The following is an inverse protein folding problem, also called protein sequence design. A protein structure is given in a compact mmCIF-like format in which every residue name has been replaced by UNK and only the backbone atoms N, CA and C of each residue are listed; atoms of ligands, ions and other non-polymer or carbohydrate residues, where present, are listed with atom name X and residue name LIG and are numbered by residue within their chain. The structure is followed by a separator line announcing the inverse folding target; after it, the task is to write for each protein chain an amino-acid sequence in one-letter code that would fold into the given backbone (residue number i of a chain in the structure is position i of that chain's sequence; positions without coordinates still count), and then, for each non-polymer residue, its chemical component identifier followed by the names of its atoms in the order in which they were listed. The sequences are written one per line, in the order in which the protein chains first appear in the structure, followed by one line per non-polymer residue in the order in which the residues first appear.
data_IF_050109372311
#
_entry.id   IF_050109372311
#
_cell.length_a   1.000
_cell.length_b   1.000
_cell.length_c   1.000
_cell.angle_alpha   90.00
_cell.angle_beta   90.00
_cell.angle_gamma   90.00
#
_symmetry.space_group_name_H-M   'P 1'
#
loop_
_entity.id
_entity.type
_entity.pdbx_description
1 polymer ?
#
# COMPACT_ATOMS: atom_id res chain seq x y z
N UNK A 1 -17.27 -9.57 12.23
CA UNK A 1 -16.81 -10.80 12.64
C UNK A 1 -15.48 -10.72 13.04
N UNK A 2 -14.82 -11.43 13.98
CA UNK A 2 -13.46 -11.70 13.84
C UNK A 2 -12.92 -13.15 13.11
N UNK A 3 -12.65 -12.63 11.85
CA UNK A 3 -12.62 -13.63 11.31
C UNK A 3 -11.01 -14.54 11.40
N UNK A 4 -10.19 -13.82 12.94
CA UNK A 4 -9.08 -14.56 13.25
C UNK A 4 -9.09 -16.29 13.99
N UNK A 5 -10.67 -16.17 14.51
CA UNK A 5 -11.28 -17.09 15.01
C UNK A 5 -12.43 -17.85 13.97
N UNK A 6 -12.61 -17.20 13.41
CA UNK A 6 -14.05 -17.42 12.81
C UNK A 6 -13.66 -19.00 11.14
N UNK A 7 -13.74 -20.33 11.80
CA UNK A 7 -13.63 -20.90 10.93
C UNK A 7 -14.72 -21.45 10.28
N UNK A 8 -15.60 -20.78 9.84
CA UNK A 8 -17.12 -21.32 9.28
C UNK A 8 -16.78 -22.19 7.60
N UNK A 9 -17.66 -22.87 7.21
CA UNK A 9 -17.99 -23.59 5.68
C UNK A 9 -19.16 -22.73 5.14
N UNK A 10 -19.32 -21.54 5.58
CA UNK A 10 -20.87 -20.49 5.39
C UNK A 10 -20.12 -19.34 4.33
N UNK A 11 -20.21 -19.95 2.55
CA UNK A 11 -19.46 -19.00 1.46
C UNK A 11 -20.42 -17.90 1.66
N UNK A 12 -21.65 -18.04 2.35
CA UNK A 12 -21.93 -16.14 2.69
C UNK A 12 -20.89 -15.12 3.16
N UNK A 13 -20.26 -15.75 3.93
CA UNK A 13 -19.09 -14.51 4.43
C UNK A 13 -18.07 -13.90 3.63
N UNK A 14 -17.97 -14.32 2.45
CA UNK A 14 -17.13 -13.82 1.72
C UNK A 14 -17.89 -12.97 0.82
N UNK A 15 -18.90 -12.91 0.34
CA UNK A 15 -20.54 -12.37 -0.20
C UNK A 15 -20.55 -11.03 0.54
N UNK A 16 -20.35 -11.05 2.18
CA UNK A 16 -20.28 -9.79 2.80
C UNK A 16 -19.74 -8.12 2.46
N UNK A 17 -20.34 -7.30 2.31
CA UNK A 17 -20.12 -6.20 1.84
C UNK A 17 -20.13 -4.92 2.68
N UNK A 18 -19.06 -4.18 2.94
CA UNK A 18 -19.41 -3.22 3.84
C UNK A 18 -20.56 -2.10 3.46
N UNK A 19 -21.04 -1.50 4.36
CA UNK A 19 -21.89 -0.08 3.70
C UNK A 19 -21.25 0.97 4.24
N UNK A 20 -21.73 2.37 3.46
CA UNK A 20 -21.00 3.36 3.04
C UNK A 20 -21.29 3.89 4.77
N UNK A 21 -21.75 3.48 5.33
CA UNK A 21 -21.99 3.81 7.00
C UNK A 21 -20.85 4.03 7.81
N UNK A 22 -20.43 2.07 7.92
CA UNK A 22 -19.32 1.96 8.13
C UNK A 22 -18.17 1.54 7.55
N UNK A 23 -18.12 2.34 6.48
CA UNK A 23 -16.56 2.56 5.78
C UNK A 23 -17.55 4.67 5.92
N UNK A 24 -16.75 5.57 6.28
CA UNK A 24 -18.18 6.56 6.34
C UNK A 24 -16.66 8.06 5.24
N UNK A 25 -15.74 7.71 5.89
CA UNK A 25 -14.41 8.45 5.29
C UNK A 25 -14.27 8.19 4.36
N UNK A 26 -14.36 7.25 3.67
CA UNK A 26 -13.59 6.52 2.30
C UNK A 26 -14.71 6.80 1.50
N UNK A 27 -16.01 6.50 1.79
CA UNK A 27 -17.35 6.43 0.94
C UNK A 27 -17.42 8.02 0.72
N UNK A 28 -17.20 8.82 2.01
CA UNK A 28 -17.19 10.15 1.57
C UNK A 28 -16.15 11.10 0.78
N UNK A 29 -15.60 10.88 0.68
CA UNK A 29 -14.10 10.86 -0.01
C UNK A 29 -14.47 10.43 -1.73
N UNK A 30 -14.86 9.62 -1.83
CA UNK A 30 -15.30 8.70 -3.12
C UNK A 30 -16.69 9.43 -3.74
N UNK A 31 -17.24 10.14 -2.46
CA UNK A 31 -18.28 11.16 -3.43
C UNK A 31 -18.50 12.77 -3.55
N UNK A 32 -17.19 13.22 -2.72
CA UNK A 32 -16.57 14.58 -3.15
C UNK A 32 -15.50 14.49 -4.30
N UNK A 33 -14.68 13.52 -4.42
CA UNK A 33 -13.98 13.41 -5.21
C UNK A 33 -14.19 12.54 -6.61
N UNK A 34 -13.31 11.34 -6.73
CA UNK A 34 -12.92 11.02 -7.55
C UNK A 34 -13.19 9.19 -6.81
N UNK A 35 -13.58 8.52 -7.78
CA UNK A 35 -14.04 6.97 -7.09
C UNK A 35 -13.63 5.86 -8.48
N UNK A 36 -13.22 4.75 -8.69
CA UNK A 36 -12.33 4.12 -10.07
C UNK A 36 -13.53 2.68 -9.32
N UNK A 37 -14.60 2.41 -10.10
CA UNK A 37 -14.93 0.79 -9.89
C UNK A 37 -14.31 -0.01 -11.40
N UNK A 38 -12.87 0.56 -11.72
CA UNK A 38 -12.26 -0.69 -12.61
C UNK A 38 -10.88 -0.27 -12.22
N UNK A 39 -10.42 -0.03 -11.03
CA UNK A 39 -9.25 -0.25 -10.66
C UNK A 39 -8.40 -1.88 -10.04
N UNK A 40 -7.66 -2.63 -11.04
CA UNK A 40 -7.40 -4.25 -10.18
C UNK A 40 -6.40 -4.23 -9.55
N UNK A 41 -6.35 -5.09 -8.81
CA UNK A 41 -5.19 -5.98 -8.37
C UNK A 41 -3.82 -6.12 -9.41
N UNK A 42 -2.81 -5.90 -9.49
CA UNK A 42 -1.53 -6.35 -11.34
C UNK A 42 -1.78 -7.68 -11.19
N UNK A 43 -2.06 -8.69 -10.15
CA UNK A 43 -2.05 -9.99 -10.19
C UNK A 43 -3.14 -10.47 -9.68
N UNK A 44 -3.26 -11.75 -9.73
CA UNK A 44 -4.44 -12.01 -8.73
C UNK A 44 -3.83 -13.28 -7.39
N UNK A 45 -2.83 -12.46 -6.54
CA UNK A 45 -1.98 -12.61 -5.55
C UNK A 45 -2.47 -12.09 -4.37
N UNK A 46 -1.45 -12.67 -3.27
CA UNK A 46 -1.57 -11.98 -1.81
C UNK A 46 -0.44 -10.23 -2.03
N UNK A 47 -0.34 -9.86 -0.74
CA UNK A 47 0.50 -8.58 -0.48
C UNK A 47 1.44 -8.16 -1.16
N UNK A 48 2.39 -9.43 -1.17
CA UNK A 48 4.00 -8.65 -1.93
C UNK A 48 4.40 -8.77 -3.17
N UNK A 49 3.80 -9.73 -4.40
CA UNK A 49 3.51 -9.45 -5.21
C UNK A 49 2.90 -8.04 -5.49
N UNK A 50 1.53 -7.83 -5.08
CA UNK A 50 0.73 -6.44 -5.73
C UNK A 50 0.98 -4.94 -5.22
N UNK A 51 2.34 -5.72 -3.61
CA UNK A 51 2.74 -4.16 -3.61
C UNK A 51 4.22 -4.28 -4.30
N UNK A 52 4.75 -5.57 -4.76
CA UNK A 52 6.00 -5.22 -5.54
C UNK A 52 5.54 -4.46 -7.02
N UNK A 53 4.70 -4.70 -7.80
CA UNK A 53 3.50 -3.98 -8.87
C UNK A 53 3.80 -2.61 -8.40
N UNK A 54 3.04 -2.34 -7.20
CA UNK A 54 2.89 -1.13 -6.50
C UNK A 54 4.78 0.19 -6.75
N UNK A 55 5.84 -0.59 -6.34
CA UNK A 55 6.67 -0.16 -6.01
C UNK A 55 7.68 -0.23 -7.20
N UNK A 56 7.75 -1.44 -7.81
CA UNK A 56 8.38 -1.78 -8.91
C UNK A 56 8.07 -1.90 -10.02
N UNK A 57 6.71 -1.99 -10.48
CA UNK A 57 5.97 -2.30 -11.90
C UNK A 57 6.53 -3.42 -12.44
N UNK A 58 6.84 -4.73 -11.18
CA UNK A 58 7.53 -5.94 -11.32
C UNK A 58 6.75 -6.81 -10.19
N UNK A 59 6.70 -7.97 -10.03
CA UNK A 59 6.83 -8.96 -9.13
C UNK A 59 7.89 -9.78 -9.02
N UNK A 60 9.10 -9.62 -10.29
CA UNK A 60 10.00 -10.69 -10.58
C UNK A 60 9.96 -12.02 -10.82
N UNK A 61 8.66 -11.98 -11.34
CA UNK A 61 8.31 -13.91 -11.77
C UNK A 61 7.63 -14.32 -10.34
N UNK A 62 7.17 -13.75 -9.46
CA UNK A 62 6.89 -14.14 -8.31
C UNK A 62 5.42 -13.95 -8.22
N UNK A 63 4.71 -15.28 -7.52
CA UNK A 63 3.05 -15.33 -7.30
C UNK A 63 2.87 -15.49 -6.26
N UNK A 64 3.51 -15.69 -5.32
CA UNK A 64 2.91 -15.42 -3.81
C UNK A 64 3.90 -14.79 -3.21
N UNK A 65 3.98 -14.49 -1.46
CA UNK A 65 4.73 -13.86 -0.53
C UNK A 65 6.64 -14.84 -0.48
N UNK A 66 6.71 -15.63 -1.00
CA UNK A 66 7.36 -16.62 -0.51
C UNK A 66 6.45 -17.44 1.06
N UNK A 67 7.41 -18.02 1.43
CA UNK A 67 7.29 -19.09 3.05
C UNK A 67 8.54 -18.76 4.07
N UNK A 68 7.82 -17.90 5.22
CA UNK A 68 8.84 -17.79 6.43
C UNK A 68 9.75 -19.26 7.03
N UNK A 69 10.56 -19.13 7.38
CA UNK A 69 11.48 -17.70 7.61
C UNK A 69 12.08 -17.50 5.95
N UNK A 70 11.92 -17.74 4.86
CA UNK A 70 12.15 -16.92 3.68
C UNK A 70 11.61 -16.55 2.88
N UNK A 71 10.68 -15.60 3.10
CA UNK A 71 9.90 -15.09 2.20
C UNK A 71 10.71 -14.15 0.87
N UNK A 72 10.27 -14.41 -0.16
CA UNK A 72 11.02 -13.47 -1.20
C UNK A 72 11.86 -12.15 -0.59
N UNK A 73 13.23 -12.20 -1.12
CA UNK A 73 13.79 -10.75 -1.38
C UNK A 73 13.60 -10.52 -2.84
N UNK A 74 12.98 -8.79 -2.80
CA UNK A 74 12.47 -8.59 -3.43
C UNK A 74 13.53 -7.48 -4.03
N UNK A 75 14.61 -8.41 -4.97
CA UNK A 75 16.09 -7.72 -5.40
C UNK A 75 15.64 -7.08 -7.05
N UNK A 76 14.91 -5.97 -7.12
CA UNK A 76 14.27 -5.10 -8.24
C UNK A 76 14.53 -3.98 -7.64
N UNK A 77 15.18 -3.15 -8.83
CA UNK A 77 14.77 -1.42 -8.74
C UNK A 77 13.39 -1.00 -8.26
N UNK A 78 13.26 -0.10 -7.64
CA UNK A 78 12.02 0.53 -7.01
C UNK A 78 12.03 2.08 -7.72
N UNK A 79 11.02 2.58 -7.71
CA UNK A 79 10.52 4.09 -7.69
C UNK A 79 11.49 4.87 -7.30
N UNK A 80 11.57 4.20 -5.73
CA UNK A 80 12.15 5.41 -5.00
C UNK A 80 13.98 5.44 -5.20
N UNK A 81 14.45 4.22 -6.13
CA UNK A 81 15.38 4.23 -6.62
C UNK A 81 15.63 5.34 -7.96
N UNK A 82 14.46 5.20 -8.13
CA UNK A 82 14.69 6.39 -10.09
C UNK A 82 14.14 7.74 -9.60
N UNK A 83 13.33 8.04 -8.32
CA UNK A 83 13.14 9.22 -8.09
C UNK A 83 14.48 9.65 -7.16
N UNK A 84 15.55 8.71 -6.54
CA UNK A 84 16.82 9.33 -6.12
C UNK A 84 17.79 9.32 -7.07
N UNK A 85 17.56 8.83 -7.89
CA UNK A 85 18.61 9.20 -9.29
C UNK A 85 18.05 10.44 -10.05
N UNK A 86 17.00 10.83 -9.98
CA UNK A 86 16.34 12.22 -11.32
C UNK A 86 16.28 13.13 -10.02
N UNK A 87 16.51 13.23 -8.70
CA UNK A 87 16.64 14.25 -7.63
C UNK A 87 15.56 14.61 -7.15
N UNK A 88 14.37 13.66 -7.51
CA UNK A 88 13.14 14.04 -7.06
C UNK A 88 13.27 13.52 -5.29
N UNK A 89 12.49 14.70 -4.22
CA UNK A 89 12.16 13.98 -3.03
C UNK A 89 11.18 13.11 -2.95
N UNK A 90 10.86 12.23 -1.82
CA UNK A 90 10.78 10.81 -1.65
C UNK A 90 10.44 10.86 0.40
N UNK A 91 9.82 10.37 0.45
CA UNK A 91 9.23 9.80 1.75
C UNK A 91 8.34 8.53 2.32
N UNK A 92 8.66 7.70 2.48
CA UNK A 92 7.59 6.55 3.72
C UNK A 92 7.37 6.93 4.36
N UNK A 93 5.90 7.14 4.98
CA UNK A 93 5.71 7.29 6.45
C UNK A 93 4.77 6.27 6.71
N UNK A 94 5.45 5.56 8.15
CA UNK A 94 4.92 4.66 8.76
C UNK A 94 4.27 4.71 9.88
N UNK A 95 2.67 4.36 9.78
CA UNK A 95 2.02 4.38 11.44
C UNK A 95 2.05 3.30 12.16
N UNK A 96 3.84 2.47 11.75
CA UNK A 96 3.74 1.15 12.58
C UNK A 96 4.58 1.98 13.77
N UNK A 97 3.95 1.32 15.08
CA UNK A 97 4.48 1.61 16.20
C UNK A 97 6.23 1.39 16.58
N UNK A 98 6.11 0.16 16.00
CA UNK A 98 7.00 -0.73 17.06
C UNK A 98 7.66 -1.61 15.28
N UNK A 99 7.95 -2.22 14.13
CA UNK A 99 8.04 -2.57 13.26
C UNK A 99 8.59 -1.82 12.36
N UNK A 100 9.73 -1.78 11.23
CA UNK A 100 9.85 -1.53 10.35
C UNK A 100 9.07 -0.87 9.59
N UNK A 101 8.73 -0.16 8.35
CA UNK A 101 8.23 0.41 7.15
C UNK A 101 7.80 -1.66 6.64
N UNK A 102 6.88 -1.65 5.86
CA UNK A 102 6.66 -3.21 5.01
C UNK A 102 7.19 -2.92 3.68
N UNK A 103 7.86 -1.78 3.29
CA UNK A 103 8.35 -0.76 1.94
C UNK A 103 9.47 -1.10 2.07
N UNK A 104 10.03 -1.12 3.82
CA UNK A 104 11.71 -1.44 4.10
C UNK A 104 12.00 -2.88 4.07
N UNK A 105 11.01 -3.30 4.57
CA UNK A 105 11.29 -5.01 4.63
C UNK A 105 11.35 -5.96 3.50
N UNK A 106 10.38 -5.31 2.42
CA UNK A 106 10.61 -5.44 0.91
C UNK A 106 11.57 -5.42 0.13
N UNK A 107 12.12 -4.70 0.13
CA UNK A 107 13.29 -4.20 -0.99
C UNK A 107 14.91 -4.42 -0.20
N UNK A 108 15.57 -5.47 -0.34
CA UNK A 108 16.87 -5.08 0.18
C UNK A 108 17.52 -3.91 -0.19
N UNK A 109 17.11 -3.65 -0.98
CA UNK A 109 18.44 -2.07 -1.80
C UNK A 109 17.77 -0.77 -1.06
N UNK A 110 16.87 -1.25 -0.27
CA UNK A 110 16.58 0.22 0.25
C UNK A 110 16.48 0.34 2.01
N UNK A 111 17.49 -0.36 2.21
CA UNK A 111 17.99 -0.55 3.42
C UNK A 111 19.48 0.28 3.26
N UNK A 112 20.13 0.50 2.15
CA UNK A 112 21.41 1.51 2.06
C UNK A 112 21.02 2.52 3.17
N UNK A 113 22.10 2.71 3.76
CA UNK A 113 22.41 3.76 4.99
C UNK A 113 21.71 5.56 4.52
N UNK A 114 21.55 5.66 2.70
CA UNK A 114 21.64 6.80 2.35
C UNK A 114 19.93 7.00 2.48
N UNK A 115 19.07 5.87 2.31
CA UNK A 115 17.52 5.62 2.30
C UNK A 115 16.68 6.02 3.44
N UNK A 116 17.99 5.42 4.75
CA UNK A 116 17.27 5.92 5.64
C UNK A 116 16.51 6.92 6.31
N UNK A 117 17.36 8.14 6.36
CA UNK A 117 16.28 8.94 6.02
C UNK A 117 15.01 9.79 5.74
N UNK A 118 14.34 9.01 4.60
CA UNK A 118 13.23 8.66 4.11
C UNK A 118 12.47 7.72 4.50
N UNK A 119 12.30 7.01 5.06
CA UNK A 119 11.57 6.16 6.31
C UNK A 119 11.53 6.79 7.27
N UNK A 120 10.30 7.21 7.27
CA UNK A 120 9.88 7.89 8.90
C UNK A 120 8.76 7.40 9.18
N UNK A 121 8.11 8.00 10.60
CA UNK A 121 6.95 8.10 11.18
C UNK A 121 6.08 8.75 10.93
N UNK A 122 4.79 7.88 10.91
CA UNK A 122 3.33 9.05 10.46
C UNK A 122 3.33 9.91 10.92
N UNK A 123 3.65 10.90 12.01
CA UNK A 123 4.21 11.59 12.63
C UNK A 123 4.35 12.88 12.58
N UNK A 124 5.69 12.65 11.24
CA UNK A 124 6.52 13.21 10.58
C UNK A 124 5.51 13.64 9.31
N UNK A 125 5.05 12.88 8.64
CA UNK A 125 4.05 13.21 7.37
C UNK A 125 3.03 14.05 8.19
N UNK A 126 2.50 13.68 9.48
CA UNK A 126 1.52 15.08 9.94
C UNK A 126 2.80 16.13 10.16
N UNK A 127 3.55 16.58 10.81
CA UNK A 127 4.34 17.40 10.91
C UNK A 127 4.84 18.50 9.66
N UNK A 128 5.11 17.03 8.32
CA UNK A 128 5.15 17.78 6.68
C UNK A 128 4.10 18.19 6.60
N UNK A 129 2.72 17.90 6.53
CA UNK A 129 1.56 18.49 6.18
C UNK A 129 1.58 19.97 6.72
N UNK A 130 1.85 20.29 8.25
CA UNK A 130 2.01 21.38 8.99
C UNK A 130 2.75 22.46 8.25
N UNK A 131 3.91 21.82 8.09
CA UNK A 131 4.97 23.00 8.05
C UNK A 131 5.37 23.33 6.37
N UNK A 132 4.29 22.56 5.28
CA UNK A 132 4.39 23.14 4.08
C UNK A 132 5.75 21.62 3.62
N UNK A 133 6.41 21.27 4.05
CA UNK A 133 7.33 20.54 3.92
C UNK A 133 7.61 18.94 3.18
N UNK A 134 6.27 18.56 2.61
CA UNK A 134 6.07 17.36 1.83
C UNK A 134 6.94 17.02 0.98
N UNK A 135 7.29 15.69 0.66
CA UNK A 135 8.04 15.50 -0.30
C UNK A 135 6.87 15.41 -1.40
N UNK A 136 7.99 15.56 -3.16
CA UNK A 136 7.04 15.52 -3.84
C UNK A 136 6.35 13.96 -4.07
N UNK A 137 6.75 12.77 -3.30
CA UNK A 137 6.03 12.10 -3.65
C UNK A 137 6.08 11.14 -1.62
N UNK A 138 4.96 10.93 -1.33
CA UNK A 138 4.82 10.52 -0.22
C UNK A 138 3.90 8.88 -0.33
N UNK A 139 4.82 8.08 0.36
CA UNK A 139 3.88 6.51 0.79
C UNK A 139 3.52 6.75 1.62
N UNK A 140 2.01 6.66 2.39
CA UNK A 140 1.47 6.07 3.66
C UNK A 140 1.91 4.71 3.52
N UNK A 141 1.61 4.46 5.00
CA UNK A 141 1.92 2.60 5.02
C UNK A 141 0.66 2.60 6.40
N UNK A 142 -0.25 1.79 6.70
CA UNK A 142 -0.68 1.47 8.05
C UNK A 142 0.12 0.53 8.43
N UNK A 143 -0.41 0.27 9.86
CA UNK A 143 0.32 -0.77 10.91
C UNK A 143 -0.87 -1.61 10.91
N UNK A 144 0.85 -2.96 10.75
CA UNK A 144 0.24 -4.42 10.03
C UNK A 144 0.22 -5.49 11.47
N UNK A 145 0.82 -4.86 12.37
CA UNK A 145 1.02 -5.72 13.56
C UNK A 145 0.65 -5.60 15.21
N UNK A 146 0.93 -4.49 15.56
CA UNK A 146 0.43 -3.89 16.68
C UNK A 146 -0.76 -2.76 16.46
N UNK A 147 -2.09 -3.22 17.02
CA UNK A 147 -2.98 -2.15 16.75
C UNK A 147 -3.41 -2.16 15.25
N UNK A 148 -3.47 -2.93 14.63
CA UNK A 148 -3.90 -2.90 12.83
C UNK A 148 -4.64 -2.30 12.53
N UNK A 149 -4.30 -1.03 11.23
CA UNK A 149 -5.44 -0.21 11.04
C UNK A 149 -5.31 -0.09 9.23
N UNK A 150 -4.90 -1.55 9.15
CA UNK A 150 -4.95 -1.47 7.63
C UNK A 150 -6.10 -1.93 6.97
N UNK A 151 -7.27 -1.86 7.32
CA UNK A 151 -8.68 -3.17 7.02
C UNK A 151 -8.71 -4.27 6.60
N UNK A 152 -7.45 -4.65 6.62
CA UNK A 152 -7.03 -6.32 6.18
C UNK A 152 -7.86 -7.44 7.31
N UNK A 153 -9.12 -8.40 6.83
CA UNK A 153 -9.54 -9.24 7.62
C UNK A 153 -8.24 -9.94 8.26
N UNK A 154 -8.14 -9.94 9.71
CA UNK A 154 -10.37 -10.44 10.43
C UNK A 154 -9.77 -8.44 10.88
N UNK A 155 -8.58 -7.71 10.38
CA UNK A 155 -8.68 -6.25 11.42
C UNK A 155 -9.60 -5.32 11.29
N UNK A 156 -10.03 -4.78 12.26
CA UNK A 156 -11.08 -3.73 12.33
C UNK A 156 -11.31 -2.40 11.39
N UNK A 157 -11.71 -2.53 10.39
CA UNK A 157 -12.10 -1.55 9.28
C UNK A 157 -11.94 0.06 10.31
N UNK A 158 -13.04 0.19 11.10
CA UNK A 158 -13.29 1.39 12.05
C UNK A 158 -11.75 1.78 12.14
N UNK A 159 -10.47 0.97 12.58
CA UNK A 159 -9.67 1.42 12.92
C UNK A 159 -8.92 2.21 11.58
N UNK A 160 -9.22 1.62 10.51
CA UNK A 160 -8.47 1.79 8.86
C UNK A 160 -9.28 3.07 9.00
N UNK A 161 -10.33 3.10 8.66
CA UNK A 161 -11.73 4.44 8.79
C UNK A 161 -10.76 5.75 9.29
N UNK A 162 -10.46 5.65 10.81
CA UNK A 162 -9.49 6.51 11.91
C UNK A 162 -8.36 6.75 11.49
N UNK A 163 -7.64 6.00 10.66
CA UNK A 163 -6.51 6.38 9.80
C UNK A 163 -6.54 7.23 8.45
N UNK A 164 -7.59 6.68 7.92
CA UNK A 164 -7.69 7.57 6.54
C UNK A 164 -8.46 8.84 7.25
N UNK A 165 -9.45 8.97 8.53
CA UNK A 165 -9.37 10.38 9.26
C UNK A 165 -7.95 11.65 8.99
N UNK A 166 -7.40 10.51 9.38
CA UNK A 166 -6.07 11.39 10.27
C UNK A 166 -5.27 12.10 8.35
N UNK A 167 -5.60 10.57 7.67
CA UNK A 167 -4.60 11.21 6.48
C UNK A 167 -5.00 12.36 6.11
N UNK A 168 -6.80 12.45 5.75
CA UNK A 168 -7.30 13.43 5.31
C UNK A 168 -7.44 14.45 6.12
N UNK A 169 -7.52 14.69 7.33
CA UNK A 169 -7.31 15.84 7.99
C UNK A 169 -5.85 16.69 7.91
N UNK A 170 -4.93 15.88 8.23
CA UNK A 170 -3.58 16.61 7.99
C UNK A 170 -3.57 17.07 6.40
N UNK A 171 -3.73 16.67 5.68
CA UNK A 171 -3.73 17.19 4.43
C UNK A 171 -4.64 18.41 3.96
N UNK A 172 -5.79 17.80 4.17
CA UNK A 172 -6.83 19.00 3.95
C UNK A 172 -6.72 20.61 4.40
N UNK A 173 -6.30 20.30 5.86
CA UNK A 173 -5.52 21.60 6.77
C UNK A 173 -4.41 21.56 6.38
N UNK A 174 -3.49 21.13 5.24
CA UNK A 174 -2.02 21.13 4.98
C UNK A 174 -2.06 23.05 3.88
N UNK A 175 -1.18 24.02 4.13
CA UNK A 175 -0.67 24.51 2.95
C UNK A 175 -0.91 23.84 1.47
N UNK A 176 -0.34 22.50 1.43
CA UNK A 176 -0.22 21.86 -0.11
C UNK A 176 -1.19 21.18 -0.35
N UNK A 177 -2.53 21.51 0.09
CA UNK A 177 -3.31 21.38 -0.24
C UNK A 177 -3.70 21.17 -1.35
N UNK A 178 -3.57 22.52 -2.03
CA UNK A 178 -3.67 22.96 -3.30
C UNK A 178 -2.90 22.41 -4.68
N UNK A 179 -2.14 21.67 -4.38
CA UNK A 179 -1.15 21.23 -4.86
C UNK A 179 -1.26 20.17 -4.96
N UNK A 180 -1.96 18.79 -3.84
CA UNK A 180 -1.98 17.73 -3.54
C UNK A 180 -2.86 16.57 -4.61
N UNK A 181 -2.33 15.53 -5.01
CA UNK A 181 -3.18 14.63 -5.30
C UNK A 181 -2.63 12.99 -4.39
N UNK A 182 -3.94 12.93 -3.65
CA UNK A 182 -4.01 11.37 -2.44
C UNK A 182 -4.44 10.77 -3.60
N UNK A 183 -3.94 9.51 -3.66
CA UNK A 183 -4.41 7.91 -4.06
C UNK A 183 -4.81 7.26 -2.87
N UNK A 184 -5.80 6.24 -2.65
CA UNK A 184 -6.52 5.46 -1.67
C UNK A 184 -6.41 4.20 -2.06
N UNK A 185 -6.14 3.16 -1.94
CA UNK A 185 -6.11 1.97 -2.53
C UNK A 185 -5.61 1.03 -1.93
N UNK A 186 -5.78 -0.64 -2.36
CA UNK A 186 -5.68 -1.50 -1.44
C UNK A 186 -4.67 -2.43 -2.53
N UNK A 187 -3.61 -3.09 -1.76
CA UNK A 187 -2.49 -4.19 -2.28
C UNK A 187 -3.82 -5.09 -3.02
N UNK A 188 -4.34 -6.12 -2.46
CA UNK A 188 -5.00 -7.34 -3.06
C UNK A 188 -6.88 -6.85 -2.52
N UNK A 189 -7.59 -7.99 -2.00
CA UNK A 189 -9.21 -7.74 -2.08
C UNK A 189 -9.58 -8.63 -0.83
N UNK A 190 -8.21 -9.16 -0.03
CA UNK A 190 -8.62 -9.44 1.34
C UNK A 190 -9.63 -11.27 0.98
N UNK A 191 -9.54 -11.64 -0.13
CA UNK A 191 -10.03 -13.19 -0.53
C UNK A 191 -11.74 -12.54 -0.56
N UNK A 192 -12.44 -11.35 -0.36
CA UNK A 192 -13.53 -11.15 -0.63
C UNK A 192 -14.32 -11.10 -2.36
N UNK A 193 -15.20 -11.40 -1.63
CA UNK A 193 -16.12 -11.81 -3.78
C UNK A 193 -16.02 -10.35 -4.21
N UNK A 194 -15.65 -10.23 -5.27
CA UNK A 194 -15.95 -8.93 -6.63
C UNK A 194 -16.59 -9.75 -7.88
N UNK A 195 -17.75 -9.28 -7.93
CA UNK A 195 -18.42 -9.41 -9.41
C UNK A 195 -18.27 -9.62 -10.64
N UNK A 196 -16.68 -8.63 -10.67
CA UNK A 196 -16.48 -8.46 -12.33
C UNK A 196 -15.25 -9.47 -12.49
N UNK A 197 -15.12 -10.02 -13.62
CA UNK A 197 -13.93 -10.93 -13.46
C UNK A 197 -12.67 -10.05 -14.44
N UNK A 198 -11.96 -10.41 -13.80
CA UNK A 198 -10.13 -9.91 -14.00
C UNK A 198 -10.44 -9.96 -15.22
N UNK A 199 -9.59 -9.09 -16.25
CA UNK A 199 -9.29 -8.57 -17.55
C UNK A 199 -8.15 -9.27 -17.55
N UNK A 200 -8.31 -10.36 -18.94
CA UNK A 200 -6.97 -11.21 -19.13
C UNK A 200 -6.39 -10.69 -20.21
N UNK A 201 -5.99 -9.16 -20.45
CA UNK A 201 -5.30 -8.76 -21.41
C UNK A 201 -3.89 -7.92 -21.04
N UNK A 202 -3.57 -8.36 -19.83
CA UNK A 202 -2.21 -7.86 -18.79
C UNK A 202 -0.82 -8.03 -19.36
N UNK A 203 -0.36 -7.12 -19.25
CA UNK A 203 1.44 -6.76 -20.25
C UNK A 203 1.86 -7.99 -18.90
N UNK A 204 2.76 -8.79 -19.29
CA UNK A 204 3.51 -9.30 -18.60
C UNK A 204 4.84 -8.22 -18.21
N UNK A 205 5.21 -8.01 -17.06
CA UNK A 205 6.05 -6.88 -16.93
C UNK A 205 7.51 -7.05 -17.27
N UNK A 206 8.47 -8.16 -17.73
CA UNK A 206 9.42 -8.62 -17.72
C UNK A 206 9.72 -9.91 -18.58
N UNK A 207 10.60 -10.37 -18.23
CA UNK A 207 11.50 -11.18 -19.18
C UNK A 207 11.09 -12.22 -17.29
N UNK A 208 11.01 -12.51 -16.24
CA UNK A 208 10.93 -13.39 -15.51
C UNK A 208 9.59 -13.47 -14.93
N UNK A 209 8.72 -12.96 -15.46
CA UNK A 209 6.90 -12.88 -15.70
C UNK A 209 6.62 -13.52 -17.13
N UNK A 210 7.03 -13.68 -17.70
CA UNK A 210 7.24 -14.64 -18.94
C UNK A 210 8.11 -16.21 -19.43
N UNK A 211 6.86 -17.04 -18.24
CA UNK A 211 5.81 -16.94 -17.47
C UNK A 211 5.91 -16.64 -15.71
N UNK A 212 7.12 -17.31 -15.60
CA UNK A 212 7.16 -16.55 -13.62
C UNK A 212 7.00 -17.72 -13.28
N UNK A 213 7.11 -17.69 -11.97
CA UNK A 213 6.48 -18.53 -11.17
C UNK A 213 5.13 -19.74 -11.01
N UNK A 214 5.36 -20.96 -10.95
CA UNK A 214 3.82 -21.65 -11.29
C UNK A 214 3.40 -21.80 -12.64
N UNK A 215 4.36 -21.61 -13.56
CA UNK A 215 3.98 -21.00 -14.68
C UNK A 215 2.44 -20.17 -15.21
N UNK A 216 2.50 -19.26 -13.85
CA UNK A 216 1.34 -18.23 -14.47
C UNK A 216 2.38 -17.15 -15.65
N UNK A 217 1.16 -16.67 -16.81
CA UNK A 217 1.88 -15.64 -17.42
C UNK A 217 1.85 -14.72 -17.55
N UNK A 218 1.57 -13.63 -15.85
CA UNK A 218 1.47 -12.52 -15.75
C UNK A 218 0.48 -11.41 -16.77
N UNK A 219 -0.59 -12.01 -17.70
CA UNK A 219 -1.15 -11.44 -18.75
C UNK A 219 -2.64 -11.77 -18.26
N UNK A 220 -2.96 -11.27 -17.26
CA UNK A 220 -4.26 -11.72 -16.32
C UNK A 220 -4.01 -10.43 -15.40
N UNK A 221 -4.56 -9.66 -15.10
CA UNK A 221 -5.42 -8.85 -13.89
C UNK A 221 -5.42 -9.80 -12.51
N UNK A 222 -5.32 -9.04 -11.03
CA UNK A 222 -6.32 -9.40 -10.22
C UNK A 222 -7.67 -8.76 -9.94
N UNK A 223 -8.40 -9.86 -8.75
CA UNK A 223 -9.53 -8.91 -8.24
C UNK A 223 -9.71 -7.44 -8.08
N UNK A 224 -10.62 -6.58 -8.54
CA UNK A 224 -10.62 -5.19 -8.41
C UNK A 224 -11.12 -4.96 -6.82
N UNK A 225 -9.95 -3.81 -6.43
CA UNK A 225 -9.80 -3.53 -5.78
C UNK A 225 -10.41 -1.61 -5.48
N UNK A 226 -10.67 -1.41 -4.36
CA UNK A 226 -11.46 -0.06 -4.27
C UNK A 226 -9.82 1.18 -4.59
N UNK A 227 -10.26 1.66 -5.51
CA UNK A 227 -9.38 3.16 -5.65
C UNK A 227 -10.57 4.62 -5.64
N UNK A 228 -9.58 5.54 -4.55
CA UNK A 228 -10.02 6.81 -4.42
C UNK A 228 -9.31 7.57 -4.50
N UNK A 229 -9.51 8.53 -5.47
CA UNK A 229 -8.82 9.81 -5.91
C UNK A 229 -8.72 11.32 -5.60
N UNK A 230 -8.26 11.71 -4.87
CA UNK A 230 -8.66 12.83 -4.06
C UNK A 230 -7.91 14.32 -4.39
N UNK A 231 -8.74 15.52 -4.84
CA UNK A 231 -7.44 16.54 -5.47
C UNK A 231 -8.71 17.79 -5.20
N UNK A 232 -7.94 18.87 -5.30
CA UNK A 232 -9.14 20.05 -5.44
C UNK A 232 -9.41 20.30 -6.63
N UNK A 233 -8.46 19.97 -7.60
CA UNK A 233 -8.36 19.83 -9.43
C UNK A 233 -9.61 18.73 -9.62
N UNK A 234 -9.72 17.90 -8.93
CA UNK A 234 -10.95 17.11 -9.07
C UNK A 234 -12.78 17.10 -8.93
N UNK A 235 -13.81 17.32 -9.91
CA UNK A 235 -14.80 17.48 -10.26
C UNK A 235 -15.72 16.90 -8.87
N UNK A 236 -16.80 16.97 -7.51
CA UNK A 236 -17.69 16.42 -6.84
C UNK A 236 -18.51 14.65 -7.83
N UNK A 237 -17.84 13.69 -7.48
CA UNK A 237 -18.88 12.35 -7.76
C UNK A 237 -18.26 12.28 -8.81
N UNK A 238 -16.91 12.02 -8.86
CA UNK A 238 -16.34 11.61 -10.84
C UNK A 238 -16.30 10.01 -10.69
N UNK A 239 -17.07 9.38 -10.92
CA UNK A 239 -16.54 7.85 -11.70
C UNK A 239 -15.91 8.18 -12.78
N UNK A 240 -14.65 7.37 -11.89
CA UNK A 240 -13.09 7.24 -13.62
C UNK A 240 -13.17 5.77 -14.13
N UNK A 241 -12.77 5.37 -15.58
CA UNK A 241 -12.32 4.22 -16.14
C UNK A 241 -11.11 4.56 -16.62
N UNK A 242 -10.43 3.67 -17.46
CA UNK A 242 -9.67 3.97 -18.42
C UNK A 242 -10.23 3.75 -19.76
N UNK A 243 -10.04 4.89 -20.73
CA UNK A 243 -10.69 5.11 -21.76
C UNK A 243 -9.75 3.94 -23.22
N UNK A 244 -8.71 3.44 -22.71
CA UNK A 244 -8.24 2.07 -23.78
C UNK A 244 -8.49 0.90 -22.85
N UNK A 245 -7.76 0.52 -23.69
CA UNK A 245 -8.00 -1.26 -23.77
C UNK A 245 -7.31 -2.15 -22.21
N UNK A 246 -6.16 -0.93 -21.59
CA UNK A 246 -5.48 -1.08 -20.38
C UNK A 246 -6.57 -1.24 -19.36
N UNK A 247 -7.01 -1.33 -18.29
CA UNK A 247 -7.53 -0.49 -17.27
C UNK A 247 -6.46 -0.19 -16.22
N UNK A 248 -6.98 0.68 -15.07
CA UNK A 248 -6.38 1.03 -13.94
C UNK A 248 -5.71 -0.18 -13.20
N UNK A 249 -4.59 -0.38 -12.42
CA UNK A 249 -3.74 -0.57 -11.36
C UNK A 249 -3.05 -0.39 -10.80
N UNK A 250 -2.22 -0.84 -9.46
CA UNK A 250 -1.56 -0.24 -8.88
C UNK A 250 -0.04 0.41 -9.59
N UNK A 251 -0.09 0.10 -11.22
CA UNK A 251 1.38 0.33 -12.02
C UNK A 251 0.94 1.54 -12.59
N UNK A 252 -0.67 2.21 -12.46
CA UNK A 252 -0.67 3.54 -12.56
C UNK A 252 -0.42 4.71 -11.84
N UNK A 253 -0.10 4.22 -10.61
CA UNK A 253 0.36 5.15 -10.01
C UNK A 253 2.06 5.42 -10.45
N UNK A 254 2.81 4.83 -10.55
CA UNK A 254 3.89 4.85 -11.87
C UNK A 254 3.92 5.71 -12.50
N UNK A 255 3.01 5.00 -13.94
CA UNK A 255 2.80 6.10 -14.59
C UNK A 255 2.50 7.03 -15.23
N UNK A 256 1.92 8.02 -13.66
CA UNK A 256 1.60 9.01 -13.35
C UNK A 256 2.39 9.58 -12.63
N UNK A 257 3.75 9.38 -11.66
CA UNK A 257 4.81 9.66 -11.38
C UNK A 257 5.63 9.82 -13.04
N UNK A 258 6.15 8.96 -13.52
CA UNK A 258 7.06 9.27 -14.61
C UNK A 258 6.53 10.33 -15.48
N UNK A 259 5.21 10.43 -16.12
CA UNK A 259 4.81 11.50 -17.02
C UNK A 259 4.87 12.82 -16.20
N UNK A 260 4.40 13.27 -14.73
CA UNK A 260 4.58 14.18 -13.90
C UNK A 260 5.49 14.67 -13.55
N UNK A 261 6.70 13.87 -13.26
CA UNK A 261 8.25 14.32 -13.46
C UNK A 261 9.18 14.37 -14.55
N UNK A 262 8.28 14.19 -15.94
CA UNK A 262 9.37 14.06 -16.94
C UNK A 262 10.19 13.04 -17.04
N UNK A 263 10.42 12.01 -15.98
CA UNK A 263 10.88 10.90 -15.97
C UNK A 263 11.25 10.48 -17.58
N UNK A 264 12.45 10.41 -18.05
CA UNK A 264 13.07 9.42 -19.34
C UNK A 264 12.92 8.11 -19.38
N UNK A 265 11.97 6.94 -20.54
CA UNK A 265 12.15 6.01 -20.55
C UNK A 265 13.70 5.26 -20.17
N UNK A 266 14.73 5.68 -20.38
CA UNK A 266 16.00 4.93 -20.00
C UNK A 266 16.56 5.04 -18.31
N UNK A 267 15.43 6.30 -17.57
CA UNK A 267 15.84 6.39 -16.04
C UNK A 267 14.90 5.71 -15.31
N UNK A 268 13.19 5.93 -16.33
CA UNK A 268 12.37 4.87 -15.34
C UNK A 268 12.28 3.73 -15.17
N UNK A 269 11.70 2.62 -14.42
CA UNK A 269 11.43 1.69 -14.67
C UNK A 269 11.54 0.73 -15.49
N UNK A 270 11.79 -0.17 -15.70
CA UNK A 270 12.07 -0.85 -17.19
C UNK A 270 10.61 -2.29 -17.94
N UNK A 271 9.97 -2.05 -16.71
CA UNK A 271 8.34 -2.42 -16.48
C UNK A 271 7.77 -2.51 -18.28
N UNK A 272 7.44 -3.18 -18.51
CA UNK A 272 6.54 -3.34 -19.83
C UNK A 272 4.62 -2.32 -19.10
N UNK A 273 4.76 -3.13 -17.94
CA UNK A 273 3.66 -2.64 -17.39
C UNK A 273 3.13 -1.07 -16.88
N UNK A 274 4.11 -0.80 -16.19
CA UNK A 274 4.27 0.64 -16.47
C UNK A 274 4.53 1.02 -17.23
N UNK A 275 4.88 0.97 -18.76
CA UNK A 275 4.65 1.85 -19.82
C UNK A 275 3.36 1.26 -20.68
N UNK A 276 2.28 0.22 -20.22
CA UNK A 276 1.42 0.67 -20.73
C UNK A 276 0.39 0.91 -19.82
N UNK A 277 0.32 1.50 -18.42
CA UNK A 277 -0.43 1.71 -17.68
C UNK A 277 -0.89 2.91 -18.00
N UNK A 278 -2.72 3.42 -17.86
CA UNK A 278 -3.36 4.52 -17.40
C UNK A 278 -2.75 5.12 -16.80
N UNK A 279 -2.45 6.75 -16.72
CA UNK A 279 -2.15 8.27 -15.73
C UNK A 279 -3.56 8.39 -15.06
N UNK A 280 -3.39 8.94 -14.24
CA UNK A 280 -4.85 9.95 -13.36
C UNK A 280 -4.21 11.36 -13.93
N UNK A 281 -3.69 11.95 -14.82
CA UNK A 281 -3.44 13.21 -15.03
C UNK A 281 -4.82 14.26 -15.65
N UNK A 282 -5.98 12.72 -16.61
CA UNK A 282 -6.71 13.25 -17.00
C UNK A 282 -8.04 13.30 -15.79
N UNK A 283 -7.79 12.87 -14.39
CA UNK A 283 -9.14 13.46 -13.70
C UNK A 283 -9.00 15.15 -13.08
N UNK A 284 -7.84 15.82 -13.59
CA UNK A 284 -7.35 16.91 -12.73
C UNK A 284 -7.89 17.48 -13.97
N UNK A 285 -9.82 17.95 -13.92
CA UNK A 285 -10.03 18.29 -15.13
C UNK A 285 -10.72 20.08 -14.54
N UNK A 286 -10.21 20.22 -13.54
CA UNK A 286 -10.56 21.93 -13.21
C UNK A 286 -9.19 22.68 -13.37
N UNK A 287 -9.70 23.98 -13.69
CA UNK A 287 -8.43 25.24 -14.01
C UNK A 287 -8.00 25.52 -12.59
N UNK A 288 -8.61 25.66 -11.40
CA UNK A 288 -8.21 25.70 -10.40
C UNK A 288 -8.83 25.50 -9.36
N UNK A 289 -8.13 25.28 -8.33
CA UNK A 289 -8.66 24.12 -7.36
C UNK A 289 -9.44 24.54 -6.32
N UNK A 290 -10.46 23.81 -6.02
CA UNK A 290 -11.37 23.60 -5.32
C UNK A 290 -10.98 24.24 -3.89
N UNK A 291 -11.64 25.29 -3.15
CA UNK A 291 -11.91 25.41 -1.69
C UNK A 291 -12.83 24.94 -0.26
N UNK A 292 -13.58 24.07 -1.34
CA UNK A 292 -14.72 23.52 -0.83
C UNK A 292 -14.42 22.50 -0.12
N UNK A 293 -14.42 21.91 1.01
CA UNK A 293 -13.85 20.69 1.77
C UNK A 293 -15.31 19.83 2.10
N UNK A 294 -15.22 18.44 1.86
CA UNK A 294 -16.60 17.32 2.96
C UNK A 294 -16.16 18.13 4.35
N UNK A 295 -17.18 16.82 4.53
CA UNK A 295 -17.60 17.38 6.62
C UNK A 295 -17.39 15.85 6.82
N UNK A 296 -15.94 15.68 6.77
CA UNK A 296 -16.07 14.33 7.29
C UNK A 296 -15.44 14.33 9.26
N UNK A 297 -16.56 13.73 9.77
CA UNK A 297 -16.63 13.16 11.09
C UNK A 297 -15.31 12.69 11.30
N UNK A 298 -14.51 12.47 12.63
CA UNK A 298 -13.98 12.00 13.06
C UNK A 298 -14.78 10.30 13.67
N UNK A 299 -13.93 9.02 12.81
CA UNK A 299 -15.02 7.81 13.94
C UNK A 299 -14.96 7.88 15.08
N UNK A 300 -15.92 7.24 15.89
CA UNK A 300 -15.64 7.48 16.81
C UNK A 300 -14.27 6.52 17.23
N UNK A 301 -13.53 6.71 18.62
CA UNK A 301 -12.84 5.74 19.17
C UNK A 301 -13.21 4.83 20.36
N UNK A 302 -14.41 4.37 20.23
CA UNK A 302 -14.70 3.44 20.70
C UNK A 302 -14.93 2.35 19.70
N UNK A 303 -14.49 0.75 19.79
CA UNK A 303 -14.84 0.12 19.25
C UNK A 303 -13.03 -0.78 19.22
N UNK A 304 -12.17 -0.36 19.16
CA UNK A 304 -10.91 -1.16 19.09
C UNK A 304 -10.68 -2.22 19.76
N UNK A 305 -10.94 -3.85 19.16
CA UNK A 305 -10.74 -4.86 19.53
C UNK A 305 -9.06 -4.91 19.83
N UNK A 306 -8.63 -4.81 21.23
CA UNK A 306 -7.25 -4.53 21.22
C UNK A 306 -6.70 -5.96 21.15
N UNK A 307 -5.48 -5.27 20.67
CA UNK A 307 -4.46 -6.45 19.72
C UNK A 307 -4.24 -7.89 21.01
N UNK A 308 -4.55 -8.75 20.69
CA UNK A 308 -4.57 -10.11 21.61
C UNK A 308 -2.94 -10.60 20.90
N UNK A 309 -2.31 -9.95 21.99
CA UNK A 309 -0.59 -10.14 22.03
C UNK A 309 -0.15 -11.43 22.05
N UNK A 310 -0.87 -12.68 23.38
CA UNK A 310 -0.38 -13.85 23.13
C UNK A 310 -0.46 -14.70 22.16
N UNK A 311 -1.63 -13.76 21.02
CA UNK A 311 -1.79 -14.95 19.38
C UNK A 311 -0.16 -15.62 18.90
N UNK A 312 -0.33 -16.08 18.20
CA UNK A 312 0.99 -16.68 17.20
C UNK A 312 1.24 -15.76 16.02
N UNK A 313 2.39 -15.44 15.51
CA UNK A 313 2.35 -14.70 14.43
C UNK A 313 1.84 -15.62 12.88
N UNK A 314 0.93 -14.43 11.84
CA UNK A 314 0.41 -14.98 10.92
C UNK A 314 2.37 -14.44 9.83
N UNK A 315 1.79 -14.90 8.46
CA UNK A 315 2.72 -15.36 7.83
C UNK A 315 2.78 -13.85 7.18
N UNK A 316 2.37 -12.73 7.25
CA UNK A 316 2.93 -11.46 7.02
C UNK A 316 3.67 -11.10 8.01
N UNK A 317 3.30 -11.42 9.31
CA UNK A 317 3.89 -10.54 10.84
C UNK A 317 5.45 -11.67 10.82
N UNK A 318 5.26 -13.08 10.82
CA UNK A 318 7.03 -13.76 10.41
C UNK A 318 7.52 -13.34 9.57
N UNK A 319 6.87 -12.64 7.91
CA UNK A 319 7.83 -12.08 6.90
C UNK A 319 8.34 -10.76 7.73
N UNK A 320 7.72 -10.18 8.52
CA UNK A 320 8.43 -8.78 8.87
C UNK A 320 9.33 -9.15 9.63
N UNK A 321 9.43 -9.81 10.55
CA UNK A 321 9.85 -10.20 11.83
C UNK A 321 11.50 -11.20 10.87
N UNK A 322 11.33 -12.23 10.11
CA UNK A 322 12.62 -12.81 9.46
C UNK A 322 12.90 -11.91 8.11
N UNK A 323 12.14 -11.33 7.86
CA UNK A 323 13.14 -10.09 6.90
C UNK A 323 14.04 -9.60 7.32
N UNK A 324 13.02 -8.79 8.32
CA UNK A 324 14.26 -7.43 9.37
C UNK A 324 15.42 -8.27 10.12
N UNK A 325 15.26 -9.30 10.53
CA UNK A 325 16.44 -10.32 11.14
C UNK A 325 17.38 -10.58 10.01
N UNK A 326 17.09 -11.02 8.90
CA UNK A 326 18.50 -11.08 8.33
C UNK A 326 18.95 -10.16 7.64
N UNK A 327 18.18 -8.50 7.56
CA UNK A 327 18.68 -7.25 7.08
C UNK A 327 20.08 -6.78 8.11
N UNK A 328 19.23 -7.23 9.22
CA UNK A 328 20.23 -6.41 10.61
C UNK A 328 20.85 -7.76 10.93
N UNK A 329 21.20 -8.74 10.08
CA UNK A 329 22.68 -10.00 10.14
C UNK A 329 21.99 -10.81 11.83
N UNK A 330 20.90 -10.70 11.65
CA UNK A 330 20.37 -12.35 12.60
C UNK A 330 19.93 -13.36 11.40
N UNK A 331 19.99 -14.52 11.92
CA UNK A 331 19.64 -15.58 11.83
C UNK A 331 18.07 -15.63 11.89
N UNK A 332 17.26 -16.04 10.25
CA UNK A 332 15.69 -15.81 10.13
C UNK A 332 15.17 -16.87 10.69
N UNK A 333 15.67 -17.97 11.02
CA UNK A 333 15.38 -19.17 10.98
C UNK A 333 15.02 -19.37 12.72
N UNK A 334 16.26 -18.91 13.40
CA UNK A 334 15.87 -19.21 14.93
C UNK A 334 15.52 -17.41 15.10
N UNK A 335 15.55 -16.98 14.84
CA UNK A 335 14.53 -15.54 15.33
C UNK A 335 13.45 -15.96 15.44
N UNK A 336 12.86 -16.34 14.28
CA UNK A 336 11.18 -16.72 14.42
C UNK A 336 11.23 -17.83 15.29
N UNK A 337 12.12 -18.83 15.37
CA UNK A 337 11.51 -19.53 16.70
C UNK A 337 11.48 -19.15 17.82
N UNK A 338 12.58 -18.17 18.35
CA UNK A 338 12.43 -17.36 19.55
C UNK A 338 11.21 -16.40 19.41
N UNK A 339 10.68 -16.57 18.51
CA UNK A 339 9.67 -15.21 18.26
C UNK A 339 7.78 -15.76 18.21
N UNK A 340 7.31 -16.59 19.18
CA UNK A 340 6.41 -17.58 19.06
C UNK A 340 4.46 -16.34 18.43
N UNK A 341 4.92 -15.24 19.12
CA UNK A 341 3.62 -14.56 19.54
C UNK A 341 3.95 -13.12 19.09
N UNK A 342 2.96 -12.57 18.98
CA UNK A 342 2.99 -11.18 18.80
C UNK A 342 3.58 -10.17 19.39
N UNK A 343 3.43 -10.71 21.08
CA UNK A 343 4.26 -9.87 22.52
C UNK A 343 5.39 -10.08 21.86
N UNK A 344 6.18 -11.42 21.16
CA UNK A 344 7.62 -11.51 20.92
C UNK A 344 8.38 -10.93 20.09
N UNK A 345 7.22 -10.25 19.29
CA UNK A 345 7.49 -10.04 18.34
C UNK A 345 7.80 -8.06 18.15
N UNK A 346 6.99 -8.16 18.91
CA UNK A 346 6.65 -6.52 19.73
C UNK A 346 8.28 -6.23 20.19
N UNK A 347 8.65 -7.42 21.46
CA UNK A 347 10.21 -6.80 22.20
C UNK A 347 11.03 -7.16 20.90
N UNK A 348 10.89 -7.80 20.44
CA UNK A 348 12.01 -7.72 19.21
C UNK A 348 12.42 -6.84 18.79
N UNK A 349 11.23 -6.18 18.20
CA UNK A 349 11.36 -4.76 17.52
C UNK A 349 11.70 -3.75 18.25
N UNK A 350 11.38 -3.68 19.68
CA UNK A 350 12.12 -2.91 20.66
C UNK A 350 13.27 -2.89 21.18
N UNK A 351 13.54 -4.85 21.20
CA UNK A 351 15.34 -4.62 21.20
C UNK A 351 16.01 -3.96 20.10
N UNK A 352 15.46 -4.22 18.84
CA UNK A 352 16.55 -3.80 17.65
C UNK A 352 16.89 -2.06 17.67
N UNK A 353 15.42 -1.22 17.88
CA UNK A 353 15.55 0.19 17.85
C UNK A 353 16.26 0.61 19.07
N UNK A 354 16.45 -0.33 20.33
CA UNK A 354 17.10 0.40 21.92
C UNK A 354 18.79 0.12 21.24
N UNK A 355 18.82 -1.17 20.66
CA UNK A 355 20.42 -1.63 20.23
C UNK A 355 21.00 -0.38 19.76
N UNK A 356 22.13 0.23 19.78
CA UNK A 356 22.91 1.01 19.20
C UNK A 356 23.43 0.35 17.29
N UNK A 357 23.14 0.51 16.64
CA UNK A 357 23.27 -0.06 15.11
C UNK A 357 24.69 0.56 15.41
N UNK A 358 25.03 -1.08 14.54
CA UNK A 358 26.68 -0.97 14.31
C UNK A 358 27.29 0.28 13.16
#
# INVERSE_FOLDING_TARGET
QDYETTSTTDASQVMQCHSPDQLKVLSTLARAYAVSDAWFAPVPSQTWPNRAFAHAGTSNGHVDNGSPPDPFEWQVRTIFNVLGDVGASWAVYSAALVAPSLTLTMFPTLWDAKYKPNFQRFSAFVSACQNNTLPQFSFIEPRFLLDPNDQHPPHDVYAGESFLYEIWHALSTSPAWPETLLVITYDEHGGTYDHVLPPANAVPPDAASDPGDQNFGFDSFGVRVPAVVVSPYIAPGTVFRSSGATPYDHTSILATLRDWLGIGAADMLSSKRVAAAPTLAPLLTLDAPRTDLPAIAAPPASGFIATDLARPLNDLQKSLVSGTARRTGLDPTATLISTPTRQHAVDFFHNLLSSPQP
#
